data_IF_024365028105
#
_entry.id   IF_024365028105
#
_cell.length_a   1.000
_cell.length_b   1.000
_cell.length_c   1.000
_cell.angle_alpha   90.00
_cell.angle_beta   90.00
_cell.angle_gamma   90.00
#
_symmetry.space_group_name_H-M   'P 1'
#
loop_
_entity.id
_entity.type
_entity.pdbx_description
1 polymer ?
#
# COMPACT_ATOMS: atom_id res chain seq x y z
N UNK A 1 -14.51 2.47 -19.06
CA UNK A 1 -13.52 1.93 -18.09
C UNK A 1 -13.12 3.04 -17.03
N UNK A 2 -13.29 2.25 -15.55
CA UNK A 2 -13.09 3.74 -14.56
C UNK A 2 -11.05 3.86 -14.53
N UNK A 3 -10.35 3.33 -15.11
CA UNK A 3 -9.32 3.98 -14.87
C UNK A 3 -8.58 3.90 -16.50
N UNK A 4 -8.78 5.41 -16.95
CA UNK A 4 -8.36 5.53 -18.29
C UNK A 4 -7.71 6.89 -18.42
N UNK A 5 -7.18 7.09 -19.16
CA UNK A 5 -6.53 8.48 -19.47
C UNK A 5 -6.89 9.95 -19.03
N UNK A 6 -8.32 9.87 -18.79
CA UNK A 6 -9.04 10.99 -18.24
C UNK A 6 -8.79 11.03 -16.89
N UNK A 7 -9.01 9.47 -15.94
CA UNK A 7 -9.28 9.70 -14.74
C UNK A 7 -7.81 9.22 -14.35
N UNK A 8 -6.83 9.50 -14.75
CA UNK A 8 -5.23 9.77 -14.05
C UNK A 8 -4.65 11.02 -14.86
N UNK A 9 -4.99 11.71 -15.53
CA UNK A 9 -5.25 12.98 -16.11
C UNK A 9 -5.49 13.58 -14.98
N UNK A 10 -6.98 13.26 -14.18
CA UNK A 10 -7.35 14.37 -13.29
C UNK A 10 -6.89 14.19 -11.79
N UNK A 11 -6.74 12.79 -11.64
CA UNK A 11 -6.32 12.60 -9.95
C UNK A 11 -4.78 12.08 -9.98
N UNK A 12 -3.85 12.43 -11.17
CA UNK A 12 -2.82 12.17 -10.75
C UNK A 12 -1.99 13.35 -11.31
N UNK A 13 -2.18 14.07 -12.57
CA UNK A 13 -0.96 14.58 -13.25
C UNK A 13 -1.47 16.28 -13.05
N UNK A 14 -2.84 16.48 -13.23
CA UNK A 14 -3.03 17.91 -13.23
C UNK A 14 -3.02 18.61 -11.74
N UNK A 15 -2.20 19.58 -11.64
CA UNK A 15 -1.75 19.77 -10.35
C UNK A 15 -3.08 20.75 -9.49
N UNK A 16 -4.39 21.36 -10.52
CA UNK A 16 -5.13 21.56 -9.83
C UNK A 16 -6.47 20.72 -9.32
N UNK A 17 -6.24 19.36 -10.20
CA UNK A 17 -7.46 18.44 -8.76
C UNK A 17 -6.49 17.08 -8.39
N UNK A 18 -5.10 16.82 -8.66
CA UNK A 18 -4.69 15.81 -8.00
C UNK A 18 -4.53 15.96 -6.62
N UNK A 19 -5.16 14.47 -6.10
CA UNK A 19 -4.57 14.62 -4.51
C UNK A 19 -3.48 14.54 -3.84
N UNK A 20 -2.13 14.10 -4.40
CA UNK A 20 -0.74 13.91 -4.29
C UNK A 20 -0.02 14.31 -5.54
N UNK A 21 1.00 14.67 -5.30
CA UNK A 21 2.27 15.00 -6.51
C UNK A 21 2.73 13.89 -6.86
N UNK A 22 4.01 13.63 -7.61
CA UNK A 22 4.94 12.66 -7.79
C UNK A 22 5.87 12.56 -6.68
N UNK A 23 6.68 14.06 -6.22
CA UNK A 23 6.95 14.00 -5.52
C UNK A 23 6.57 13.77 -3.71
N UNK A 24 5.41 13.66 -3.81
CA UNK A 24 4.59 12.93 -2.37
C UNK A 24 4.88 11.57 -2.70
N UNK A 25 4.41 11.19 -3.86
CA UNK A 25 4.19 9.71 -4.16
C UNK A 25 5.88 9.37 -3.97
N UNK A 26 6.59 9.94 -4.64
CA UNK A 26 8.62 9.22 -4.00
C UNK A 26 8.84 9.43 -2.64
N UNK A 27 7.99 10.78 -1.80
CA UNK A 27 8.43 10.78 -0.57
C UNK A 27 8.18 9.66 0.63
N UNK A 28 6.80 9.38 0.17
CA UNK A 28 6.51 8.37 0.60
C UNK A 28 6.99 7.18 0.61
N UNK A 29 7.42 6.33 -0.86
CA UNK A 29 8.28 5.93 -1.80
C UNK A 29 9.30 5.53 -0.36
N UNK A 30 10.15 6.58 -0.38
CA UNK A 30 11.33 6.85 0.49
C UNK A 30 11.29 6.37 1.22
N UNK A 31 10.60 7.00 2.25
CA UNK A 31 9.52 6.53 4.16
C UNK A 31 9.35 5.33 3.81
N UNK A 32 8.93 4.52 3.30
CA UNK A 32 8.25 3.13 3.48
C UNK A 32 9.48 2.13 2.88
N UNK A 33 10.59 2.41 2.10
CA UNK A 33 11.97 1.84 1.49
C UNK A 33 13.20 1.56 2.33
N UNK A 34 13.40 2.85 3.15
CA UNK A 34 14.11 3.10 4.21
C UNK A 34 13.65 2.66 5.63
N UNK A 35 12.40 2.79 6.07
CA UNK A 35 12.24 2.53 7.56
C UNK A 35 11.68 0.38 7.07
N UNK A 36 11.63 0.15 5.86
CA UNK A 36 11.57 -1.48 6.19
C UNK A 36 13.60 -2.05 5.84
N UNK A 37 14.36 -1.34 5.21
CA UNK A 37 15.32 -1.43 5.41
C UNK A 37 16.29 -1.30 7.20
N UNK A 38 15.54 -0.01 7.74
CA UNK A 38 16.31 0.09 9.04
C UNK A 38 15.48 -1.29 10.11
N UNK A 39 14.38 -1.95 9.65
CA UNK A 39 14.16 -2.96 10.44
C UNK A 39 14.39 -3.80 10.12
N UNK A 40 15.90 -4.06 8.90
CA UNK A 40 16.75 -5.03 8.43
C UNK A 40 16.10 -6.05 7.71
N UNK A 41 15.19 -5.79 7.18
CA UNK A 41 14.47 -6.56 5.84
C UNK A 41 15.22 -6.53 4.76
N UNK A 42 15.56 -8.32 4.41
CA UNK A 42 16.43 -8.25 3.10
C UNK A 42 15.60 -8.76 2.11
N UNK A 43 15.29 -7.54 1.04
CA UNK A 43 14.50 -7.36 0.14
C UNK A 43 15.39 -7.52 -1.38
N UNK A 44 14.97 -8.38 -1.89
CA UNK A 44 15.64 -8.62 -3.30
C UNK A 44 14.21 -8.85 -4.43
N UNK A 45 13.13 -8.83 -4.17
CA UNK A 45 12.07 -8.71 -4.95
C UNK A 45 10.52 -7.65 -3.85
N UNK A 46 9.96 -6.96 -4.33
CA UNK A 46 9.64 -5.83 -4.30
C UNK A 46 8.02 -6.32 -5.31
N UNK A 47 6.96 -6.05 -5.06
CA UNK A 47 5.91 -6.06 -5.79
C UNK A 47 4.91 -4.84 -5.18
N UNK A 48 4.52 -3.80 -6.03
CA UNK A 48 3.86 -2.57 -5.97
C UNK A 48 2.84 -3.08 -6.46
N UNK A 49 1.63 -3.08 -5.80
CA UNK A 49 0.59 -3.46 -5.78
C UNK A 49 -0.39 -2.26 -5.97
N UNK A 50 -1.38 -2.38 -7.38
CA UNK A 50 -1.55 -0.82 -7.94
C UNK A 50 -0.72 0.31 -7.76
N UNK A 51 0.18 -0.07 -8.54
CA UNK A 51 1.29 0.76 -9.43
C UNK A 51 0.88 2.23 -9.51
N UNK A 52 -0.03 2.11 -10.07
CA UNK A 52 -0.79 3.34 -10.85
C UNK A 52 0.59 4.32 -11.87
N UNK A 53 1.57 5.02 -11.49
CA UNK A 53 2.21 5.96 -12.41
C UNK A 53 3.48 5.67 -12.28
N UNK A 54 3.56 4.44 -11.18
CA UNK A 54 5.03 3.74 -10.76
C UNK A 54 5.95 5.01 -10.13
N UNK A 55 5.65 5.65 -9.55
CA UNK A 55 6.23 6.88 -8.89
C UNK A 55 7.05 5.90 -7.52
N UNK A 56 6.83 4.93 -7.17
CA UNK A 56 7.35 4.37 -5.83
C UNK A 56 8.39 3.43 -6.50
N UNK A 57 8.63 3.54 -7.64
CA UNK A 57 9.78 3.01 -8.35
C UNK A 57 11.15 3.25 -8.46
N UNK A 58 10.79 4.57 -8.35
CA UNK A 58 12.61 5.57 -7.68
C UNK A 58 12.84 5.21 -6.70
N UNK A 59 11.97 4.96 -5.51
CA UNK A 59 12.59 4.59 -4.24
C UNK A 59 12.99 3.41 -4.25
N UNK A 60 12.37 2.70 -4.94
CA UNK A 60 12.75 1.23 -4.49
C UNK A 60 13.71 1.07 -5.24
N UNK A 61 14.27 1.72 -5.98
CA UNK A 61 15.62 1.13 -7.31
C UNK A 61 16.45 2.35 -6.17
N UNK A 62 16.74 3.04 -5.47
CA UNK A 62 17.10 3.74 -4.75
C UNK A 62 17.96 3.28 -3.92
N UNK A 63 17.13 2.51 -2.76
CA UNK A 63 17.35 1.66 -1.68
C UNK A 63 17.48 0.29 -1.49
N UNK A 64 16.86 -0.07 -2.92
CA UNK A 64 17.15 -1.57 -3.09
C UNK A 64 17.46 -1.70 -4.23
N UNK A 65 18.99 -1.14 -4.95
CA UNK A 65 19.83 -1.53 -6.53
C UNK A 65 19.08 -2.34 -7.09
N UNK A 66 19.37 -4.25 -5.70
CA UNK A 66 19.26 -5.24 -6.30
C UNK A 66 18.10 -5.74 -6.59
N UNK A 67 16.80 -5.11 -5.97
CA UNK A 67 15.82 -6.07 -5.96
C UNK A 67 14.98 -5.73 -7.28
N UNK A 68 14.34 -7.02 -7.72
CA UNK A 68 13.36 -6.92 -8.54
C UNK A 68 12.20 -5.89 -8.36
N UNK A 69 12.24 -5.29 -9.36
CA UNK A 69 10.64 -4.69 -8.85
C UNK A 69 9.51 -5.25 -10.42
N UNK A 70 8.19 -5.05 -9.52
CA UNK A 70 7.43 -5.93 -9.88
C UNK A 70 6.07 -4.85 -9.89
N UNK A 71 5.54 -4.09 -10.74
CA UNK A 71 4.20 -3.34 -10.99
C UNK A 71 2.98 -4.11 -11.36
N UNK A 72 2.19 -4.43 -10.07
CA UNK A 72 1.08 -4.84 -10.73
C UNK A 72 -0.36 -4.20 -11.15
N UNK A 73 -1.20 -3.92 -11.85
CA UNK A 73 -2.12 -2.66 -12.15
C UNK A 73 -3.38 -3.48 -13.27
N UNK A 74 -4.62 -2.80 -12.33
CA UNK A 74 -5.82 -2.80 -12.95
C UNK A 74 -6.11 -2.51 -14.29
N UNK A 75 -5.14 -0.93 -14.72
CA UNK A 75 -5.74 -0.56 -16.01
C UNK A 75 -4.66 -0.90 -17.20
N UNK A 76 -5.74 -0.92 -17.84
CA UNK A 76 -4.97 -1.48 -19.72
C UNK A 76 -4.17 -0.71 -20.19
N UNK A 77 -4.91 0.94 -19.51
CA UNK A 77 -3.89 1.96 -20.38
C UNK A 77 -2.56 2.04 -19.42
N UNK A 78 -2.47 1.76 -18.72
CA UNK A 78 -1.14 2.09 -17.79
C UNK A 78 -0.30 0.75 -17.98
N UNK A 79 -1.25 -0.05 -18.44
CA UNK A 79 0.03 -1.46 -18.21
C UNK A 79 0.21 -1.54 -19.76
N UNK A 80 0.12 -0.65 -20.81
CA UNK A 80 0.54 -0.36 -22.04
C UNK A 80 1.29 0.17 -22.23
N UNK A 81 0.94 1.42 -21.71
CA UNK A 81 1.92 2.80 -21.42
C UNK A 81 3.71 2.36 -20.39
N UNK A 82 3.16 1.94 -19.57
CA UNK A 82 4.92 1.23 -18.85
C UNK A 82 5.17 0.19 -18.50
N UNK A 83 4.14 -0.93 -18.76
CA UNK A 83 4.50 -2.60 -18.92
C UNK A 83 4.53 -3.49 -17.82
N UNK A 84 3.39 -3.03 -17.17
CA UNK A 84 2.79 -3.36 -15.94
C UNK A 84 2.18 -4.51 -16.04
N UNK A 85 2.34 -5.04 -15.05
CA UNK A 85 1.72 -6.62 -15.25
C UNK A 85 0.41 -6.37 -14.96
N UNK A 86 -0.45 -6.87 -15.77
CA UNK A 86 -1.86 -6.41 -15.90
C UNK A 86 -2.85 -7.65 -15.15
N UNK A 87 -2.95 -7.27 -14.14
CA UNK A 87 -4.03 -8.09 -13.28
C UNK A 87 -4.72 -7.26 -11.44
N UNK A 88 -5.27 -8.07 -10.67
CA UNK A 88 -6.03 -7.82 -9.55
C UNK A 88 -5.04 -8.07 -8.72
N UNK A 89 -5.01 -7.45 -7.66
CA UNK A 89 -4.33 -7.82 -6.06
C UNK A 89 -5.02 -9.04 -5.65
N UNK A 90 -6.43 -9.21 -6.14
CA UNK A 90 -7.53 -9.93 -5.90
C UNK A 90 -7.17 -11.14 -5.87
N UNK A 91 -6.69 -11.63 -6.88
CA UNK A 91 -6.33 -12.88 -7.75
C UNK A 91 -4.92 -13.06 -8.15
N UNK A 92 -3.79 -12.22 -8.03
CA UNK A 92 -2.92 -12.38 -9.01
C UNK A 92 -1.52 -13.56 -8.20
N UNK A 93 -1.69 -14.32 -9.57
CA UNK A 93 -0.70 -15.60 -8.64
C UNK A 93 0.67 -15.39 -9.18
N UNK A 94 2.16 -14.85 -8.72
CA UNK A 94 3.04 -15.09 -9.17
C UNK A 94 3.93 -16.59 -8.54
N UNK A 95 4.84 -17.14 -9.04
CA UNK A 95 4.93 -18.45 -8.98
C UNK A 95 6.05 -18.09 -7.55
N UNK A 96 6.65 -17.06 -6.65
CA UNK A 96 7.09 -17.26 -5.98
C UNK A 96 6.80 -15.44 -4.88
N UNK A 97 6.53 -15.47 -3.58
CA UNK A 97 6.13 -14.46 -2.94
C UNK A 97 7.32 -13.07 -3.29
N UNK A 98 6.77 -11.94 -2.45
CA UNK A 98 7.90 -10.88 -2.60
C UNK A 98 7.98 -10.96 -0.72
N UNK A 99 9.43 -10.13 -0.94
CA UNK A 99 9.83 -9.46 0.63
C UNK A 99 9.23 -8.14 0.88
N UNK A 100 9.10 -7.53 0.11
CA UNK A 100 8.35 -6.43 0.33
C UNK A 100 7.19 -6.32 -0.73
N UNK A 101 5.80 -6.05 -0.01
CA UNK A 101 4.60 -5.30 -0.68
C UNK A 101 4.40 -4.11 -0.80
N UNK A 102 3.91 -3.17 -1.45
CA UNK A 102 3.16 -2.29 -1.36
C UNK A 102 2.02 -2.17 -2.04
N UNK A 103 1.24 -2.02 -1.21
CA UNK A 103 -0.15 -2.06 -1.66
C UNK A 103 -0.77 -0.35 -0.64
N UNK A 104 -0.85 0.76 -1.75
CA UNK A 104 -1.27 1.80 -1.75
C UNK A 104 -2.62 2.59 -2.17
N UNK A 105 -3.57 2.76 -1.66
CA UNK A 105 -4.61 3.41 -2.21
C UNK A 105 -5.54 2.52 -3.12
N UNK A 106 -5.41 1.04 -3.01
CA UNK A 106 -6.13 0.54 -3.89
C UNK A 106 -7.24 -0.55 -3.51
N UNK A 107 -7.72 -0.83 -2.73
CA UNK A 107 -8.50 -1.63 -1.77
C UNK A 107 -9.96 -0.41 -1.70
N UNK A 108 -9.83 0.64 -1.78
CA UNK A 108 -10.80 1.52 -1.73
C UNK A 108 -11.58 1.23 -3.01
N UNK A 109 -11.11 0.76 -4.06
CA UNK A 109 -11.65 0.89 -5.65
C UNK A 109 -13.03 -1.06 -5.87
N UNK A 110 -11.78 -1.74 -4.81
CA UNK A 110 -12.44 -3.19 -4.93
C UNK A 110 -14.03 -3.58 -4.20
N UNK A 111 -14.71 -4.13 -4.69
CA UNK A 111 -15.59 -4.50 -4.09
C UNK A 111 -15.65 -5.41 -2.88
N UNK A 112 -16.30 -5.68 -1.93
CA UNK A 112 -16.34 -6.33 -0.69
C UNK A 112 -15.89 -7.66 -0.67
N UNK A 113 -15.84 -8.34 -1.98
CA UNK A 113 -15.49 -9.85 -1.94
C UNK A 113 -14.63 -9.63 -2.31
N UNK A 114 -13.73 -8.61 -3.37
CA UNK A 114 -12.97 -8.60 -4.10
C UNK A 114 -11.78 -8.08 -3.21
N UNK A 115 -12.41 -7.20 -2.53
CA UNK A 115 -11.19 -6.49 -1.04
C UNK A 115 -11.11 -7.68 -0.19
N UNK A 116 -11.75 -8.14 0.20
CA UNK A 116 -11.76 -9.33 1.42
C UNK A 116 -10.39 -10.51 0.35
N UNK A 117 -10.85 -10.91 -0.26
CA UNK A 117 -9.90 -11.35 -1.46
C UNK A 117 -8.66 -11.14 -1.58
N UNK A 118 -8.42 -9.73 -2.00
CA UNK A 118 -6.87 -9.07 -1.85
C UNK A 118 -6.23 -8.87 -0.61
N UNK A 119 -7.09 -8.83 0.85
CA UNK A 119 -6.30 -8.87 1.88
C UNK A 119 -6.11 -10.21 2.06
N UNK A 120 -6.66 -11.34 1.67
CA UNK A 120 -6.02 -12.53 2.00
C UNK A 120 -5.11 -13.05 1.28
N UNK A 121 -4.72 -12.41 -0.28
CA UNK A 121 -3.89 -13.11 -1.04
C UNK A 121 -2.79 -12.02 -0.70
N UNK A 122 -2.85 -11.01 -0.34
CA UNK A 122 -1.75 -10.12 0.37
C UNK A 122 -0.60 -10.64 1.38
N UNK A 123 -1.45 -12.28 1.99
CA UNK A 123 -0.35 -12.52 2.82
C UNK A 123 -0.07 -13.91 2.33
N UNK A 124 -0.52 -14.26 0.98
CA UNK A 124 0.37 -15.03 0.11
C UNK A 124 1.44 -14.72 -0.47
N UNK A 125 0.92 -13.27 -1.37
CA UNK A 125 2.13 -12.50 -1.97
C UNK A 125 3.64 -11.86 -1.10
N UNK A 126 2.80 -11.93 0.34
CA UNK A 126 3.92 -11.50 1.08
C UNK A 126 4.93 -11.90 2.38
N UNK A 127 5.96 -12.33 2.01
CA UNK A 127 6.68 -13.10 2.85
C UNK A 127 7.49 -12.35 3.95
N UNK A 128 8.39 -11.06 3.90
CA UNK A 128 8.57 -10.46 4.45
C UNK A 128 7.49 -9.03 5.27
N UNK A 129 7.39 -7.98 4.95
CA UNK A 129 7.44 -6.78 4.74
C UNK A 129 6.02 -6.56 3.96
N UNK A 130 4.86 -5.66 4.47
CA UNK A 130 3.73 -5.45 3.61
C UNK A 130 3.13 -4.02 4.27
N UNK A 131 3.48 -2.77 3.30
CA UNK A 131 3.52 -1.52 3.29
C UNK A 131 1.63 -1.36 2.80
N UNK A 132 0.59 -1.20 3.78
CA UNK A 132 -0.43 -1.13 3.34
C UNK A 132 -1.33 0.50 4.19
N UNK A 133 -1.70 0.89 3.00
CA UNK A 133 -2.85 2.30 3.28
C UNK A 133 -3.67 2.23 2.33
N UNK A 134 -4.63 2.82 2.53
CA UNK A 134 -6.15 2.78 1.80
C UNK A 134 -7.46 3.32 2.66
N UNK A 135 -7.82 3.97 2.11
CA UNK A 135 -8.75 5.18 2.55
C UNK A 135 -9.88 4.82 3.42
N UNK A 136 -9.69 5.23 4.41
CA UNK A 136 -10.97 4.76 5.68
C UNK A 136 -12.14 5.58 5.42
N UNK A 137 -13.64 5.47 5.87
CA UNK A 137 -14.66 5.82 6.00
C UNK A 137 -14.13 6.91 7.42
N UNK A 138 -13.14 6.66 8.36
CA UNK A 138 -12.49 7.69 9.03
C UNK A 138 -11.80 8.56 8.41
N UNK A 139 -10.93 8.33 7.55
CA UNK A 139 -9.84 9.59 6.88
C UNK A 139 -10.96 10.25 5.99
N UNK A 140 -11.82 9.27 5.41
CA UNK A 140 -13.07 10.45 4.67
C UNK A 140 -13.36 11.66 5.12
N UNK A 141 -14.18 11.26 6.48
CA UNK A 141 -14.83 12.38 7.56
C UNK A 141 -13.71 13.01 7.50
N UNK A 142 -12.46 13.31 8.46
CA UNK A 142 -11.94 13.82 8.82
C UNK A 142 -10.34 14.63 8.28
N UNK A 143 -9.68 13.38 7.20
CA UNK A 143 -8.49 13.99 6.57
C UNK A 143 -8.90 14.18 4.95
N UNK A 144 -9.49 13.58 4.49
CA UNK A 144 -9.86 13.72 2.71
C UNK A 144 -10.12 15.54 2.51
N UNK A 145 -8.73 15.74 1.40
CA UNK A 145 -9.89 16.93 0.52
C UNK A 145 -10.82 15.99 -0.31
N UNK A 146 -11.96 16.50 -0.04
CA UNK A 146 -13.47 15.78 -1.23
C UNK A 146 -12.78 16.27 -2.25
N UNK A 147 -12.70 17.01 -2.56
CA UNK A 147 -12.84 17.84 -4.28
C UNK A 147 -12.00 17.21 -5.29
N UNK A 148 -10.48 17.12 -4.30
CA UNK A 148 -9.88 16.28 -5.28
C UNK A 148 -9.81 14.89 -5.14
N UNK A 149 -10.38 13.97 -4.23
CA UNK A 149 -10.34 12.38 -4.14
C UNK A 149 -11.67 12.07 -4.69
N UNK A 150 -11.29 11.09 -5.94
CA UNK A 150 -12.23 10.43 -6.37
C UNK A 150 -13.76 9.85 -5.45
N UNK A 151 -14.78 10.43 -5.60
CA UNK A 151 -15.66 9.94 -4.92
C UNK A 151 -16.48 8.59 -5.14
N UNK A 152 -15.72 7.91 -6.05
CA UNK A 152 -16.26 6.38 -6.37
C UNK A 152 -15.81 5.40 -6.14
N UNK A 153 -15.07 5.67 -4.55
CA UNK A 153 -14.71 4.41 -2.99
C UNK A 153 -15.20 4.03 -2.72
N UNK A 154 -15.13 3.06 -2.40
CA UNK A 154 -15.89 2.07 -0.77
C UNK A 154 -15.64 2.17 0.12
N UNK A 155 -15.87 3.20 0.69
CA UNK A 155 -15.40 3.60 2.56
C UNK A 155 -15.90 2.33 3.25
N UNK A 156 -14.83 1.80 3.95
CA UNK A 156 -14.97 0.91 4.71
C UNK A 156 -13.95 1.59 6.33
N UNK A 157 -14.66 1.02 7.46
CA UNK A 157 -14.09 1.79 8.69
C UNK A 157 -12.43 0.90 8.75
N UNK A 158 -11.56 1.04 8.91
CA UNK A 158 -10.35 1.03 9.85
C UNK A 158 -10.15 -0.16 10.24
N UNK A 159 -11.47 -0.47 11.06
CA UNK A 159 -11.03 -2.43 12.15
C UNK A 159 -11.47 -3.50 11.15
N UNK A 160 -12.06 -3.00 10.06
CA UNK A 160 -12.56 -3.93 9.10
C UNK A 160 -11.16 -4.46 8.03
N UNK A 161 -10.32 -3.55 7.70
CA UNK A 161 -8.99 -4.01 7.25
C UNK A 161 -8.24 -4.72 8.28
N UNK A 162 -8.04 -3.95 9.38
CA UNK A 162 -7.00 -4.29 10.82
C UNK A 162 -7.35 -5.90 11.43
N UNK A 163 -8.55 -5.84 11.54
CA UNK A 163 -9.16 -7.18 11.86
C UNK A 163 -8.22 -8.15 11.06
N UNK A 164 -8.88 -8.56 9.75
CA UNK A 164 -8.37 -9.33 9.04
C UNK A 164 -6.95 -9.41 8.35
N UNK A 165 -6.03 -8.15 8.29
CA UNK A 165 -4.45 -8.56 8.69
C UNK A 165 -3.61 -8.91 9.65
N UNK A 166 -4.58 -8.49 10.85
CA UNK A 166 -4.04 -8.80 12.17
C UNK A 166 -3.84 -10.68 12.02
N UNK A 167 -4.77 -11.38 11.45
CA UNK A 167 -4.49 -13.04 10.72
C UNK A 167 -3.25 -13.29 10.99
N UNK A 168 -2.65 -12.37 9.85
CA UNK A 168 -1.46 -12.95 8.85
C UNK A 168 -0.31 -12.05 9.58
N UNK A 169 -0.43 -10.52 9.76
CA UNK A 169 0.70 -9.68 10.06
C UNK A 169 0.85 -8.72 11.26
N UNK A 170 1.72 -8.42 11.87
CA UNK A 170 1.61 -7.57 13.16
C UNK A 170 2.21 -5.93 12.50
N UNK A 171 1.52 -5.28 13.16
CA UNK A 171 1.97 -3.77 12.76
C UNK A 171 3.78 -3.30 13.42
N UNK A 172 3.97 -2.69 12.20
CA UNK A 172 5.09 -2.05 13.16
C UNK A 172 5.04 -0.67 12.88
N UNK A 173 4.59 -0.18 12.73
CA UNK A 173 3.95 1.68 12.63
C UNK A 173 4.59 2.10 11.18
N UNK A 174 3.83 3.25 11.39
CA UNK A 174 3.65 3.91 9.39
C UNK A 174 3.16 3.08 8.03
N UNK A 175 2.03 2.58 8.94
CA UNK A 175 1.85 1.63 7.54
C UNK A 175 2.30 0.40 7.75
N UNK A 176 3.47 0.18 7.53
CA UNK A 176 4.31 -1.03 7.77
C UNK A 176 4.05 -1.63 8.73
N UNK A 177 3.60 -3.48 7.85
CA UNK A 177 3.86 -4.52 8.84
C UNK A 177 4.73 -5.54 8.43
N UNK A 178 5.04 -6.39 9.65
CA UNK A 178 5.52 -8.04 9.37
C UNK A 178 4.62 -8.70 9.13
N UNK A 179 5.06 -9.62 8.00
CA UNK A 179 4.61 -11.43 7.73
C UNK A 179 4.61 -11.67 9.66
N UNK A 180 3.37 -12.24 9.98
CA UNK A 180 3.70 -13.18 11.55
C UNK A 180 4.76 -14.31 11.28
N UNK A 181 5.68 -14.54 12.07
CA UNK A 181 7.00 -15.07 12.17
C UNK A 181 8.22 -14.75 11.79
N UNK A 182 8.07 -13.20 11.15
CA UNK A 182 8.74 -12.39 10.97
C UNK A 182 9.00 -11.85 11.98
N UNK A 183 10.35 -11.67 12.87
CA UNK A 183 10.38 -10.51 14.02
C UNK A 183 11.60 -9.30 13.49
N UNK A 184 11.59 -8.40 13.36
CA UNK A 184 12.27 -7.54 13.01
C UNK A 184 12.61 -6.96 14.32
N UNK A 185 13.81 -6.20 14.59
CA UNK A 185 14.22 -5.76 16.00
C UNK A 185 13.28 -4.41 15.90
N UNK A 186 12.76 -4.43 17.03
CA UNK A 186 11.98 -3.17 17.19
C UNK A 186 12.17 -2.39 18.73
N UNK A 187 13.02 -1.56 19.00
CA UNK A 187 12.60 -0.98 20.29
C UNK A 187 11.02 -0.41 20.86
N UNK A 188 10.93 -0.70 22.07
CA UNK A 188 9.78 -0.37 22.64
C UNK A 188 9.12 0.70 22.18
N UNK A 189 9.56 2.10 22.18
CA UNK A 189 9.09 3.38 21.77
C UNK A 189 8.89 3.42 20.44
N UNK A 190 9.68 2.46 19.56
CA UNK A 190 9.30 2.65 17.75
C UNK A 190 8.40 1.87 17.14
N UNK A 191 7.59 0.97 18.05
CA UNK A 191 6.42 0.19 17.93
C UNK A 191 5.33 1.08 17.97
N UNK A 192 3.90 0.41 17.21
CA UNK A 192 2.77 0.89 18.16
C UNK A 192 2.47 0.91 19.32
N UNK A 193 2.43 2.41 19.62
CA UNK A 193 1.57 2.01 21.15
C UNK A 193 -0.01 1.74 21.21
N UNK A 194 0.28 1.16 22.81
CA UNK A 194 -1.27 0.42 22.84
C UNK A 194 -2.10 1.71 23.15
N UNK A 195 -3.26 1.37 22.88
CA UNK A 195 -3.96 2.55 23.33
C UNK A 195 -4.19 2.75 24.99
N UNK A 196 -4.02 4.15 25.92
CA UNK A 196 -3.82 3.88 26.94
C UNK A 196 -5.20 3.51 27.63
N UNK A 197 -4.76 2.49 28.48
CA UNK A 197 -5.85 1.88 29.52
C UNK A 197 -6.91 2.87 30.20
N UNK A 198 -7.90 2.46 30.17
CA UNK A 198 -9.29 3.50 30.95
C UNK A 198 -8.38 3.59 32.20
N UNK A 199 -7.74 4.61 33.23
CA UNK A 199 -6.85 4.96 34.39
C UNK A 199 -5.72 5.12 34.36
N UNK A 200 -4.79 5.37 33.11
CA UNK A 200 -3.56 5.30 32.98
C UNK A 200 -3.02 6.58 32.37
N UNK A 201 -4.44 7.83 31.96
CA UNK A 201 -4.17 9.10 32.13
C UNK A 201 -3.96 9.84 33.49
N UNK A 202 -2.89 9.85 33.76
CA UNK A 202 -2.68 10.95 34.93
C UNK A 202 -2.25 12.13 34.45
#
# INVERSE_FOLDING_TARGET
MKFDAGFYQRYYRDPGTRVASREDALRLGRFVCAYTAYLGFSVRRVLDAGCGLGHMRGAVREIFPRARYVGLEASEYLCKLHGWVRGSVADYAPRAPFDLVICHDVLQYLPDEDARAALGNLARLCRGALYFSVLTAGDWRRNADRARTDPGVRLRPAGWYRNRLARHFRPLGGGLLARRGYSPLLWELEGPWPAPRRGELI
#
